data_IF_468240578503
#
_entry.id   IF_468240578503
#
_cell.length_a   1.000
_cell.length_b   1.000
_cell.length_c   1.000
_cell.angle_alpha   90.00
_cell.angle_beta   90.00
_cell.angle_gamma   90.00
#
_symmetry.space_group_name_H-M   'P 1'
#
loop_
_entity.id
_entity.type
_entity.pdbx_description
1 polymer ?
#
# COMPACT_ATOMS: atom_id res chain seq x y z
N UNK A 1 4.50 -12.97 20.22
CA UNK A 1 3.26 -12.25 19.91
C UNK A 1 3.74 -10.92 19.36
N UNK A 2 4.70 -10.11 20.01
CA UNK A 2 4.78 -8.78 19.42
C UNK A 2 4.92 -8.93 18.24
N UNK A 3 6.38 -10.07 17.79
CA UNK A 3 6.52 -9.83 16.47
C UNK A 3 5.22 -10.03 15.55
N UNK A 4 4.27 -10.72 15.85
CA UNK A 4 3.00 -10.96 14.89
C UNK A 4 2.52 -9.36 14.62
N UNK A 5 2.06 -8.87 15.74
CA UNK A 5 1.29 -7.35 15.35
C UNK A 5 2.59 -6.52 14.70
N UNK A 6 3.92 -6.90 14.89
CA UNK A 6 4.57 -5.69 14.35
C UNK A 6 4.82 -6.17 12.66
N UNK A 7 4.99 -7.56 12.30
CA UNK A 7 4.13 -7.94 10.96
C UNK A 7 2.79 -7.08 10.52
N UNK A 8 2.24 -7.20 11.04
CA UNK A 8 0.82 -6.85 10.82
C UNK A 8 0.70 -5.38 10.72
N UNK A 9 1.44 -4.71 11.30
CA UNK A 9 1.40 -3.41 11.53
C UNK A 9 2.38 -2.57 10.42
N UNK A 10 3.28 -3.37 10.07
CA UNK A 10 4.05 -3.05 8.67
C UNK A 10 3.13 -3.56 7.32
N UNK A 11 2.46 -4.20 7.36
CA UNK A 11 1.46 -4.20 6.74
C UNK A 11 0.79 -3.89 5.80
N UNK A 12 0.00 -2.97 7.16
CA UNK A 12 -1.05 -2.13 7.32
C UNK A 12 -0.11 -0.45 7.10
N UNK A 13 1.34 -0.18 7.45
CA UNK A 13 1.73 0.94 7.33
C UNK A 13 1.79 0.92 6.00
N UNK A 14 1.81 0.03 4.81
CA UNK A 14 1.67 0.49 3.47
C UNK A 14 0.48 0.99 3.18
N UNK A 15 -0.54 0.25 3.25
CA UNK A 15 -1.70 1.43 3.14
C UNK A 15 -2.06 2.27 3.69
N UNK A 16 -1.66 2.32 4.70
CA UNK A 16 -1.76 4.03 4.94
C UNK A 16 -1.35 5.17 4.86
N UNK A 17 0.06 4.42 4.07
CA UNK A 17 0.91 5.30 3.62
C UNK A 17 0.17 6.16 1.89
N UNK A 18 -0.65 4.99 1.55
CA UNK A 18 -1.17 5.30 0.42
C UNK A 18 -2.47 5.77 0.80
N UNK A 19 -3.07 5.07 1.42
CA UNK A 19 -4.56 6.20 1.80
C UNK A 19 -4.01 7.62 2.08
N UNK A 20 -3.07 8.26 3.04
CA UNK A 20 -3.14 9.48 3.33
C UNK A 20 -2.17 9.95 2.15
N UNK A 21 -1.57 9.78 1.43
CA UNK A 21 -1.00 10.14 0.42
C UNK A 21 -2.02 10.81 -0.56
N UNK A 22 -3.09 10.07 -1.16
CA UNK A 22 -4.03 10.42 -2.09
C UNK A 22 -4.99 11.20 -1.15
N UNK A 23 -5.53 10.79 -0.21
CA UNK A 23 -6.53 11.98 0.99
C UNK A 23 -6.29 13.08 0.81
N UNK A 24 -4.67 13.48 1.52
CA UNK A 24 -3.59 14.57 1.15
C UNK A 24 -4.04 15.47 0.03
N UNK A 25 -3.87 14.82 -1.47
CA UNK A 25 -3.67 15.24 -2.42
C UNK A 25 -5.55 15.08 -2.97
N UNK A 26 -6.80 15.29 -1.83
CA UNK A 26 -7.96 15.35 -2.86
C UNK A 26 -8.89 14.07 -3.43
N UNK A 27 -7.66 13.01 -3.64
CA UNK A 27 -8.10 12.19 -4.92
C UNK A 27 -8.91 11.11 -3.87
N UNK A 28 -10.08 10.57 -4.31
CA UNK A 28 -10.84 9.60 -4.00
C UNK A 28 -10.06 7.98 -4.41
N UNK A 29 -10.34 7.38 -4.17
CA UNK A 29 -10.07 5.71 -4.10
C UNK A 29 -10.47 5.26 -5.64
N UNK A 30 -11.31 5.90 -6.22
CA UNK A 30 -11.56 5.45 -7.70
C UNK A 30 -10.56 6.14 -8.39
N UNK A 31 -9.76 7.23 -8.38
CA UNK A 31 -8.75 7.77 -9.19
C UNK A 31 -7.75 6.64 -9.13
N UNK A 32 -6.98 6.26 -7.75
CA UNK A 32 -6.09 5.36 -7.27
C UNK A 32 -6.19 4.13 -7.96
N UNK A 33 -7.35 3.42 -8.63
CA UNK A 33 -7.52 2.37 -8.79
C UNK A 33 -7.17 1.94 -10.23
N UNK A 34 -8.03 3.34 -10.79
CA UNK A 34 -8.11 3.55 -11.89
C UNK A 34 -6.30 3.32 -12.65
N UNK A 35 -5.78 4.69 -11.89
CA UNK A 35 -4.35 4.11 -12.23
C UNK A 35 -3.71 2.79 -12.02
N UNK A 36 -3.76 2.53 -10.73
CA UNK A 36 -3.44 0.82 -10.50
C UNK A 36 -3.65 0.19 -11.95
N UNK A 37 -5.03 -0.05 -11.90
CA UNK A 37 -5.50 -0.65 -13.51
C UNK A 37 -4.85 -0.34 -14.75
N UNK A 38 -4.46 0.48 -14.77
CA UNK A 38 -3.50 0.72 -15.97
C UNK A 38 -1.86 0.32 -15.82
N UNK A 39 -1.83 0.20 -14.47
CA UNK A 39 -0.34 -0.29 -14.40
C UNK A 39 -0.14 -2.38 -14.80
N UNK A 40 -1.90 -2.43 -14.76
CA UNK A 40 -1.70 -4.21 -15.24
C UNK A 40 -2.51 -4.67 -13.89
N UNK A 41 -3.15 -3.74 -12.48
CA UNK A 41 -3.54 -4.29 -11.89
C UNK A 41 -5.15 -5.34 -12.28
N UNK A 42 -5.52 -6.35 -11.61
CA UNK A 42 -6.75 -6.63 -11.62
C UNK A 42 -7.40 -6.67 -10.32
N UNK A 43 -7.15 -6.34 -9.36
CA UNK A 43 -8.17 -6.17 -7.86
C UNK A 43 -9.43 -5.36 -8.30
N UNK A 44 -10.06 -5.60 -8.03
CA UNK A 44 -11.48 -4.76 -7.83
C UNK A 44 -11.44 -3.51 -6.98
N UNK A 45 -11.66 -2.35 -7.40
CA UNK A 45 -12.15 -0.83 -6.76
C UNK A 45 -12.80 -1.71 -4.47
N UNK A 46 -13.61 -2.31 -4.64
CA UNK A 46 -14.29 -2.47 -3.79
C UNK A 46 -12.99 -3.11 -3.16
N UNK A 47 -11.92 -4.13 -3.40
CA UNK A 47 -11.13 -4.67 -2.92
C UNK A 47 -9.98 -3.89 -2.20
N UNK A 48 -9.94 -2.25 -3.36
CA UNK A 48 -8.51 -1.52 -2.66
C UNK A 48 -9.60 -0.80 -1.91
N UNK A 49 -10.66 -0.22 -1.96
CA UNK A 49 -11.18 0.19 -0.69
C UNK A 49 -10.85 -0.56 0.52
N UNK A 50 -11.38 -1.48 0.34
CA UNK A 50 -11.15 -2.71 1.97
C UNK A 50 -9.43 -2.51 2.42
N UNK A 51 -8.75 -2.71 1.41
CA UNK A 51 -7.15 -3.09 1.62
C UNK A 51 -6.80 -1.65 2.82
N UNK A 52 -7.22 -0.41 1.89
CA UNK A 52 -6.86 0.80 2.38
C UNK A 52 -7.08 1.63 3.72
N UNK A 53 -8.50 0.52 4.24
CA UNK A 53 -8.87 0.72 5.77
C UNK A 53 -8.68 -0.43 6.21
N UNK A 54 -7.48 -1.17 5.59
CA UNK A 54 -7.02 -1.66 6.85
C UNK A 54 -7.56 -3.31 7.02
N UNK A 55 -8.85 -3.45 6.11
CA UNK A 55 -9.60 -4.25 6.72
C UNK A 55 -9.62 -5.60 5.19
N UNK A 56 -8.55 -5.79 4.42
CA UNK A 56 -8.72 -6.65 3.56
C UNK A 56 -6.52 -6.99 3.21
N UNK A 57 -6.00 -7.90 3.31
CA UNK A 57 -5.02 -7.94 3.03
C UNK A 57 -5.02 -8.56 1.49
N UNK A 58 -3.89 -7.33 1.10
CA UNK A 58 -3.50 -8.35 -0.92
C UNK A 58 -2.06 -8.83 -0.50
N UNK A 59 -1.29 -9.34 -1.73
CA UNK A 59 -0.13 -9.79 -1.55
C UNK A 59 0.74 -8.60 -2.47
N UNK A 60 1.99 -8.68 -1.81
CA UNK A 60 3.22 -7.73 -2.33
C UNK A 60 3.08 -7.31 -3.07
N UNK A 61 2.41 -8.11 -4.17
CA UNK A 61 2.76 -7.48 -5.94
C UNK A 61 1.35 -6.53 -6.01
N UNK A 62 0.66 -6.87 -5.21
CA UNK A 62 -0.74 -5.98 -5.82
C UNK A 62 -0.58 -4.34 -5.02
N UNK A 63 -0.50 -4.58 -3.61
CA UNK A 63 0.51 -3.53 -3.17
C UNK A 63 0.89 -2.63 -3.53
N UNK A 64 2.43 -3.22 -3.95
CA UNK A 64 3.55 -2.36 -4.37
C UNK A 64 3.21 -1.69 -6.05
N UNK A 65 1.87 -2.04 -6.57
CA UNK A 65 1.39 -1.58 -7.68
C UNK A 65 0.69 -0.45 -6.97
N UNK A 66 -0.01 -0.81 -6.13
CA UNK A 66 -0.89 0.67 -5.93
C UNK A 66 -0.10 1.37 -5.19
N UNK A 67 1.10 0.82 -4.65
CA UNK A 67 1.97 2.63 -3.98
C UNK A 67 2.35 3.06 -4.81
N UNK A 68 3.35 2.10 -6.32
CA UNK A 68 3.46 2.72 -7.57
C UNK A 68 2.39 3.90 -8.03
N UNK A 69 1.22 3.26 -7.84
CA UNK A 69 -0.21 4.31 -8.65
C UNK A 69 -0.06 5.50 -7.80
N UNK A 70 0.15 5.24 -6.65
CA UNK A 70 -0.32 6.65 -6.08
C UNK A 70 0.92 7.17 -5.56
N UNK A 71 2.25 6.82 -6.10
CA UNK A 71 3.40 7.79 -6.09
C UNK A 71 3.25 8.32 -7.69
N UNK A 72 2.71 7.86 -8.51
CA UNK A 72 2.45 8.73 -9.84
C UNK A 72 1.65 9.84 -9.79
N UNK A 73 0.48 9.38 -9.19
CA UNK A 73 -1.00 10.23 -8.49
C UNK A 73 0.06 11.67 -7.58
N UNK A 74 0.84 11.55 -6.68
CA UNK A 74 1.07 12.53 -5.75
C UNK A 74 2.37 12.41 -5.87
N UNK A 75 3.52 13.09 -6.53
CA UNK A 75 4.94 12.86 -6.85
C UNK A 75 5.61 12.72 -5.63
N UNK A 76 5.47 13.38 -4.51
CA UNK A 76 6.39 13.86 -3.50
C UNK A 76 5.66 12.93 -2.08
N UNK A 77 5.17 11.86 -2.94
CA UNK A 77 4.61 10.69 -1.30
C UNK A 77 5.81 9.84 -1.03
N UNK A 78 6.50 9.20 -2.20
CA UNK A 78 7.49 8.33 -2.08
C UNK A 78 6.75 7.11 -1.36
N UNK A 79 5.80 6.38 -1.25
CA UNK A 79 6.12 5.42 -1.34
C UNK A 79 6.24 3.86 -1.15
N UNK A 80 6.99 3.67 0.14
CA UNK A 80 7.90 1.92 -0.75
C UNK A 80 7.53 1.16 -0.67
N UNK A 81 7.85 0.21 -1.61
CA UNK A 81 7.37 -0.84 -1.75
C UNK A 81 7.71 -2.05 -0.70
N UNK A 82 6.94 -3.06 -0.70
CA UNK A 82 7.19 -3.77 0.33
C UNK A 82 8.40 -4.22 0.42
N UNK A 83 9.25 -4.67 -0.56
CA UNK A 83 10.45 -4.83 0.07
C UNK A 83 11.61 -4.30 0.33
N UNK A 84 11.13 -2.82 0.05
CA UNK A 84 11.57 -1.88 1.18
C UNK A 84 11.59 -1.69 2.24
N UNK A 85 10.07 -2.28 2.87
CA UNK A 85 10.14 -2.51 3.87
C UNK A 85 10.53 -3.55 5.15
N UNK A 86 11.32 -4.61 4.17
CA UNK A 86 11.96 -6.03 4.68
C UNK A 86 12.68 -5.31 5.62
N UNK A 87 13.78 -4.50 5.67
CA UNK A 87 14.70 -4.74 6.30
C UNK A 87 14.52 -4.07 8.13
N UNK A 88 13.19 -3.85 8.35
CA UNK A 88 12.44 -3.60 9.54
C UNK A 88 11.70 -5.04 9.73
N UNK A 89 11.56 -6.08 8.95
CA UNK A 89 11.20 -7.36 9.07
C UNK A 89 12.48 -7.79 9.19
N UNK A 90 13.13 -7.82 8.92
CA UNK A 90 14.73 -8.96 9.31
C UNK A 90 15.24 -8.20 10.91
N UNK A 91 15.17 -8.44 11.48
CA UNK A 91 15.72 -8.57 13.05
C UNK A 91 17.25 -9.17 12.26
N UNK A 92 17.99 -7.82 13.00
CA UNK A 92 19.43 -8.06 12.63
C UNK A 92 20.25 -9.34 12.74
N UNK A 93 19.56 -10.31 13.65
CA UNK A 93 20.02 -11.56 13.89
C UNK A 93 20.00 -12.18 12.91
N UNK A 94 19.32 -11.96 12.40
CA UNK A 94 19.11 -12.89 11.20
C UNK A 94 19.92 -13.19 10.22
#
# INVERSE_FOLDING_TARGET
>A
MFRLLGSVKRREAQARLIHTAITSAGLGVGVLWRTYQLLGGTITELEVDAYLHCGLYLPPRHRDSLARAANQLVPGSRIPCSRDLRPEEHPPDV
#
